data_IF_806513061978
#
_entry.id   IF_806513061978
#
_cell.length_a   1.000
_cell.length_b   1.000
_cell.length_c   1.000
_cell.angle_alpha   90.00
_cell.angle_beta   90.00
_cell.angle_gamma   90.00
#
_symmetry.space_group_name_H-M   'P 1'
#
loop_
_entity.id
_entity.type
_entity.pdbx_description
1 polymer ?
#
# COMPACT_ATOMS: atom_id res chain seq x y z
N UNK A 1 17.39 20.22 -3.81
CA UNK A 1 16.96 18.77 -3.57
C UNK A 1 18.45 17.91 -3.56
N UNK A 2 18.57 16.94 -2.54
CA UNK A 2 19.83 15.98 -2.36
C UNK A 2 19.44 15.27 -3.92
N UNK A 3 20.32 14.95 -4.23
CA UNK A 3 20.32 13.98 -5.64
C UNK A 3 20.40 12.52 -4.86
N UNK A 4 19.74 11.70 -5.21
CA UNK A 4 19.95 10.01 -4.51
C UNK A 4 21.24 10.09 -5.29
N UNK A 5 21.88 9.23 -4.22
CA UNK A 5 23.33 8.77 -3.85
C UNK A 5 23.56 7.46 -5.21
N UNK A 6 22.22 6.96 -5.75
CA UNK A 6 22.12 5.76 -6.27
C UNK A 6 20.68 5.95 -7.65
N UNK A 7 20.90 5.62 -8.61
CA UNK A 7 20.18 5.45 -9.79
C UNK A 7 18.67 4.44 -9.03
N UNK A 8 17.50 5.06 -9.31
CA UNK A 8 15.98 4.21 -8.87
C UNK A 8 15.94 3.21 -10.05
N UNK A 9 15.43 2.26 -9.73
CA UNK A 9 14.86 1.25 -10.55
C UNK A 9 15.69 -0.04 -10.58
N UNK A 10 15.72 -0.67 -11.72
CA UNK A 10 16.54 -1.52 -12.57
C UNK A 10 17.76 -1.18 -12.10
N UNK A 11 18.29 -0.08 -12.37
CA UNK A 11 19.91 0.63 -12.06
C UNK A 11 20.00 0.63 -10.77
N UNK A 12 19.58 0.18 -9.43
CA UNK A 12 19.91 0.25 -8.68
C UNK A 12 20.63 -1.07 -8.24
N UNK A 13 21.78 -0.95 -7.27
CA UNK A 13 22.77 -2.36 -7.24
C UNK A 13 21.63 -3.74 -6.34
N UNK A 14 21.28 -3.16 -5.49
CA UNK A 14 20.15 -3.77 -4.89
C UNK A 14 18.66 -4.03 -5.28
N UNK A 15 18.05 -3.93 -6.62
CA UNK A 15 17.12 -3.96 -7.34
C UNK A 15 17.16 -5.42 -7.44
N UNK A 16 15.78 -5.78 -6.44
CA UNK A 16 15.40 -7.08 -6.59
C UNK A 16 14.55 -8.06 -7.24
N UNK A 17 13.80 -7.09 -8.28
CA UNK A 17 13.28 -7.89 -9.20
C UNK A 17 12.27 -7.77 -8.74
N UNK A 18 11.77 -9.39 -8.65
CA UNK A 18 10.64 -9.83 -8.11
C UNK A 18 10.88 -10.18 -6.68
N UNK A 19 11.88 -10.29 -6.44
CA UNK A 19 11.81 -10.70 -4.86
C UNK A 19 11.41 -9.12 -3.90
N UNK A 20 11.09 -8.22 -4.50
CA UNK A 20 11.44 -7.02 -3.77
C UNK A 20 9.83 -7.22 -2.74
N UNK A 21 10.56 -6.74 -1.58
CA UNK A 21 9.69 -6.86 -0.47
C UNK A 21 8.31 -5.75 -0.25
N UNK A 22 7.13 -5.59 0.47
CA UNK A 22 6.42 -4.61 0.72
C UNK A 22 6.92 -3.42 1.08
N UNK A 23 8.04 -3.06 1.39
CA UNK A 23 8.14 -1.97 1.65
C UNK A 23 9.23 -1.64 0.47
N UNK A 24 9.95 -1.94 -0.41
CA UNK A 24 10.24 -1.95 -1.49
C UNK A 24 9.72 -1.74 -2.84
N UNK A 25 8.44 -2.39 -2.80
CA UNK A 25 7.18 -1.91 -3.52
C UNK A 25 6.57 -0.69 -3.36
N UNK A 26 6.38 -0.50 -2.07
CA UNK A 26 5.96 0.95 -1.61
C UNK A 26 6.70 2.20 -1.97
N UNK A 27 8.10 2.19 -2.19
CA UNK A 27 8.49 3.00 -2.15
C UNK A 27 9.10 2.98 -4.05
N UNK A 28 8.65 1.92 -4.85
CA UNK A 28 9.00 1.78 -6.53
C UNK A 28 7.73 2.56 -6.32
N UNK A 29 6.26 2.12 -6.12
CA UNK A 29 5.18 2.97 -6.58
C UNK A 29 5.30 4.57 -6.31
N UNK A 30 6.00 4.87 -4.96
CA UNK A 30 6.13 6.49 -4.48
C UNK A 30 7.03 6.83 -5.78
N UNK A 31 8.18 6.20 -6.25
CA UNK A 31 9.33 6.77 -7.32
C UNK A 31 8.54 6.28 -8.48
N UNK A 32 7.86 5.69 -8.81
CA UNK A 32 7.27 5.72 -10.46
C UNK A 32 5.94 6.54 -10.81
N UNK A 33 5.30 6.55 -9.74
CA UNK A 33 3.78 7.00 -9.89
C UNK A 33 3.64 7.94 -8.69
N UNK A 34 4.40 8.49 -8.25
CA UNK A 34 4.25 9.73 -6.97
C UNK A 34 3.10 9.45 -5.61
N UNK A 35 2.98 10.45 -5.19
CA UNK A 35 2.04 10.17 -4.07
C UNK A 35 1.10 9.44 -4.61
N UNK A 36 0.18 8.46 -3.83
CA UNK A 36 -1.21 8.57 -3.99
C UNK A 36 -2.30 9.79 -4.02
N UNK A 37 -1.93 10.49 -2.93
CA UNK A 37 -2.72 12.10 -2.93
C UNK A 37 -2.65 12.96 -4.23
N UNK A 38 -1.55 12.48 -5.23
CA UNK A 38 -1.44 13.17 -6.40
C UNK A 38 -2.98 12.46 -7.44
N UNK A 39 -3.13 11.20 -7.04
CA UNK A 39 -4.26 10.34 -8.11
C UNK A 39 -6.08 10.57 -7.41
N UNK A 40 -6.86 10.69 -8.09
CA UNK A 40 -8.29 10.03 -7.58
C UNK A 40 -8.11 9.12 -6.87
N UNK A 41 -8.96 8.91 -6.31
CA UNK A 41 -9.12 7.68 -5.80
C UNK A 41 -10.31 6.62 -7.05
N UNK A 42 -9.99 5.63 -6.93
CA UNK A 42 -10.47 4.75 -8.32
C UNK A 42 -12.21 4.24 -8.11
N UNK A 43 -12.71 4.41 -6.54
CA UNK A 43 -13.69 4.39 -6.65
C UNK A 43 -14.83 5.44 -6.19
N UNK A 44 -14.39 6.48 -5.78
CA UNK A 44 -15.04 7.31 -5.63
C UNK A 44 -14.93 8.98 -6.35
N UNK A 45 -13.32 8.88 -6.81
CA UNK A 45 -12.52 9.85 -7.23
C UNK A 45 -12.13 11.20 -6.42
N UNK A 46 -12.23 11.13 -4.81
CA UNK A 46 -11.28 11.68 -3.63
C UNK A 46 -9.89 11.41 -3.96
N UNK A 47 -9.76 12.34 -3.30
CA UNK A 47 -7.87 12.23 -3.49
C UNK A 47 -7.55 11.15 -3.17
N UNK A 48 -7.00 10.43 -3.15
CA UNK A 48 -6.54 9.39 -2.78
C UNK A 48 -5.93 9.68 -1.96
N UNK A 49 -5.25 8.20 -0.59
CA UNK A 49 -4.28 8.60 0.14
C UNK A 49 -3.19 7.75 0.54
N UNK A 50 -3.77 6.56 -0.02
CA UNK A 50 -3.28 5.09 -0.20
C UNK A 50 -2.82 4.03 -1.33
N UNK A 51 -1.94 3.46 -1.58
CA UNK A 51 -2.20 2.65 -3.05
C UNK A 51 -2.08 1.43 -2.10
N UNK A 52 -3.98 1.24 -2.93
CA UNK A 52 -4.22 -0.18 -2.09
C UNK A 52 -4.07 -1.09 -3.36
N UNK A 53 -3.36 -2.50 -3.10
CA UNK A 53 -3.87 -3.65 -3.61
C UNK A 53 -5.03 -4.03 -4.13
N UNK A 54 -4.71 -4.11 -5.37
CA UNK A 54 -5.97 -4.77 -6.32
C UNK A 54 -5.91 -6.52 -6.56
N UNK A 55 -4.76 -6.99 -6.55
CA UNK A 55 -4.84 -8.71 -6.85
C UNK A 55 -4.07 -8.63 -7.92
N UNK A 56 -2.43 -9.63 -8.10
CA UNK A 56 -1.83 -9.99 -8.86
C UNK A 56 -1.72 -11.74 -9.19
N UNK A 57 -1.05 -12.16 -10.15
CA UNK A 57 -1.10 -13.52 -10.24
C UNK A 57 0.42 -14.10 -9.12
N UNK A 58 1.05 -13.24 -9.28
CA UNK A 58 2.13 -13.13 -8.52
C UNK A 58 2.03 -12.45 -6.72
N UNK A 59 0.87 -12.79 -6.39
CA UNK A 59 0.78 -12.51 -5.30
C UNK A 59 1.77 -12.63 -4.20
N UNK A 60 2.11 -12.50 -3.02
CA UNK A 60 2.96 -12.42 -2.03
C UNK A 60 1.86 -12.67 -0.49
N UNK A 61 1.78 -13.79 -0.09
CA UNK A 61 0.80 -14.28 1.04
C UNK A 61 1.10 -13.33 2.10
N UNK A 62 0.23 -13.20 2.53
CA UNK A 62 -0.05 -12.57 3.88
C UNK A 62 1.44 -13.25 5.06
N UNK A 63 2.49 -12.05 5.75
CA UNK A 63 3.19 -12.42 6.49
C UNK A 63 2.76 -12.36 7.72
N UNK A 64 2.88 -13.26 8.74
CA UNK A 64 2.74 -13.12 10.74
C UNK A 64 3.76 -13.60 11.34
N UNK A 65 4.52 -12.55 12.45
CA UNK A 65 5.40 -12.58 12.90
C UNK A 65 5.00 -14.21 14.07
N UNK A 66 6.07 -14.55 14.77
CA UNK A 66 5.70 -15.72 15.99
C UNK A 66 4.40 -15.40 16.45
N UNK A 67 4.51 -13.91 16.72
CA UNK A 67 3.23 -13.70 18.03
C UNK A 67 1.95 -13.44 17.14
N UNK A 68 1.98 -13.84 16.33
CA UNK A 68 0.74 -13.73 15.06
C UNK A 68 0.11 -12.38 14.67
N UNK A 69 0.95 -11.53 14.63
CA UNK A 69 0.98 -9.85 14.39
C UNK A 69 1.56 -10.28 13.28
N UNK A 70 0.32 -9.59 12.22
CA UNK A 70 0.76 -9.38 11.06
C UNK A 70 1.72 -8.42 10.33
N UNK A 71 3.16 -9.04 10.09
CA UNK A 71 3.97 -8.43 9.67
C UNK A 71 3.66 -7.39 7.88
N UNK A 72 3.44 -8.38 6.86
CA UNK A 72 2.91 -7.75 5.94
C UNK A 72 1.80 -8.01 5.45
N UNK A 73 0.82 -7.65 4.95
CA UNK A 73 -0.22 -7.65 4.10
C UNK A 73 -0.13 -8.39 2.92
N UNK A 74 -0.95 -9.61 2.41
CA UNK A 74 -0.73 -9.56 0.38
C UNK A 74 0.19 -8.24 -0.31
N UNK A 75 0.28 -8.58 -1.17
CA UNK A 75 1.18 -7.10 -1.90
C UNK A 75 1.99 -8.39 -3.31
N UNK A 76 1.94 -7.57 -4.09
CA UNK A 76 2.82 -7.85 -5.48
C UNK A 76 4.37 -6.67 -5.77
N UNK A 77 5.17 -7.79 -6.38
CA UNK A 77 6.05 -6.65 -6.73
C UNK A 77 6.10 -5.72 -7.82
N UNK A 78 5.16 -5.75 -8.42
CA UNK A 78 4.57 -5.12 -9.56
C UNK A 78 3.44 -3.92 -9.31
N UNK A 79 4.26 -2.63 -10.04
CA UNK A 79 3.43 -1.57 -8.86
C UNK A 79 2.19 -1.52 -9.76
N UNK A 80 2.28 -1.85 -11.08
CA UNK A 80 0.59 -1.91 -11.48
C UNK A 80 -0.89 -2.50 -11.27
N UNK A 81 0.04 -3.00 -10.03
CA UNK A 81 -1.06 -3.94 -9.70
C UNK A 81 -1.91 -3.15 -8.44
N UNK A 82 -1.60 -1.81 -7.94
CA UNK A 82 -1.58 -0.83 -7.05
C UNK A 82 -2.68 0.09 -7.91
N UNK A 83 -3.69 0.37 -7.02
CA UNK A 83 -5.02 1.22 -7.38
C UNK A 83 -4.55 2.54 -6.52
N UNK A 84 -5.03 3.72 -6.61
CA UNK A 84 -5.06 5.06 -5.68
C UNK A 84 -6.43 4.72 -4.97
N UNK A 85 -6.37 4.77 -3.79
CA UNK A 85 -7.63 4.48 -2.72
C UNK A 85 -7.71 5.57 -1.72
N UNK A 86 -8.91 6.19 -1.10
CA UNK A 86 -8.85 6.68 0.01
C UNK A 86 -8.80 6.15 0.73
N UNK A 87 -8.98 6.33 2.32
CA UNK A 87 -8.45 5.83 3.52
C UNK A 87 -9.73 4.78 3.27
N UNK A 88 -11.43 5.28 3.04
CA UNK A 88 -12.19 4.64 3.72
C UNK A 88 -12.60 3.62 2.49
N UNK A 89 -12.34 3.75 1.39
CA UNK A 89 -12.50 2.99 0.04
C UNK A 89 -11.02 2.17 0.42
N UNK A 90 -10.11 2.14 0.53
CA UNK A 90 -9.01 1.24 0.99
C UNK A 90 -9.35 0.26 1.89
N UNK A 91 -10.07 0.86 3.32
CA UNK A 91 -10.41 -0.07 4.12
C UNK A 91 -11.62 -1.15 3.95
N UNK A 92 -12.17 -0.68 2.96
CA UNK A 92 -13.48 -1.39 2.00
C UNK A 92 -13.24 -2.53 1.60
N UNK A 93 -12.31 -2.27 0.34
CA UNK A 93 -11.57 -3.21 -0.01
C UNK A 93 -11.24 -4.14 0.65
N UNK A 94 -10.15 -3.74 1.47
CA UNK A 94 -9.65 -5.22 2.35
C UNK A 94 -10.70 -5.20 3.19
N UNK A 95 -11.80 -5.08 3.57
CA UNK A 95 -13.09 -6.05 4.92
C UNK A 95 -12.81 -5.39 5.89
N UNK A 96 -11.99 -4.21 5.93
CA UNK A 96 -11.62 -3.42 7.51
C UNK A 96 -12.53 -2.69 7.83
N UNK A 97 -14.41 -2.50 7.16
CA UNK A 97 -14.66 -1.47 7.31
C UNK A 97 -14.75 -0.86 8.71
N UNK A 98 -14.72 -2.47 9.58
CA UNK A 98 -14.98 -2.22 11.54
C UNK A 98 -13.45 -0.82 11.77
N UNK A 99 -12.46 -0.44 11.07
CA UNK A 99 -11.77 0.26 11.45
C UNK A 99 -11.96 1.64 11.37
N UNK A 100 -13.07 1.83 10.56
CA UNK A 100 -13.43 3.42 10.52
C UNK A 100 -14.64 3.55 11.24
N UNK A 101 -15.60 2.71 12.14
CA UNK A 101 -15.93 2.88 13.52
C UNK A 101 -15.27 3.59 14.26
N UNK A 102 -15.67 4.58 14.70
CA UNK A 102 -15.22 5.78 15.97
C UNK A 102 -16.10 5.18 17.11
N UNK A 103 -14.90 4.54 18.58
CA UNK A 103 -15.97 4.13 19.19
C UNK A 103 -16.73 5.27 19.73
N UNK A 104 -18.44 5.49 19.94
CA UNK A 104 -18.92 6.44 20.24
C UNK A 104 -18.67 6.14 21.50
N UNK A 105 -18.06 6.94 22.61
CA UNK A 105 -18.45 7.79 23.77
C UNK A 105 -19.17 6.88 24.50
N UNK A 106 -19.41 6.00 25.23
CA UNK A 106 -21.05 5.41 25.77
C UNK A 106 -20.70 7.51 27.09
N UNK A 107 -21.88 7.79 26.75
CA UNK A 107 -22.34 9.10 28.20
C UNK A 107 -22.57 8.05 28.71
N UNK A 108 -22.01 7.62 30.50
CA UNK A 108 -22.51 7.42 31.51
C UNK A 108 -23.62 8.36 32.16
N UNK A 109 -24.98 8.11 31.62
CA UNK A 109 -25.85 8.71 32.70
C UNK A 109 -25.87 8.25 34.57
#
# INVERSE_FOLDING_TARGET
>A
MPRPRFKPGQQHPNWRGDDASYNAIHYRLRSARGSARDHPCVDCEQPAKHWSFSGCEAEKPRRRDAAGRVVSPPYCCHPEHYEPRCVSCHLRKDGAVERLRKPVARQAV
#
